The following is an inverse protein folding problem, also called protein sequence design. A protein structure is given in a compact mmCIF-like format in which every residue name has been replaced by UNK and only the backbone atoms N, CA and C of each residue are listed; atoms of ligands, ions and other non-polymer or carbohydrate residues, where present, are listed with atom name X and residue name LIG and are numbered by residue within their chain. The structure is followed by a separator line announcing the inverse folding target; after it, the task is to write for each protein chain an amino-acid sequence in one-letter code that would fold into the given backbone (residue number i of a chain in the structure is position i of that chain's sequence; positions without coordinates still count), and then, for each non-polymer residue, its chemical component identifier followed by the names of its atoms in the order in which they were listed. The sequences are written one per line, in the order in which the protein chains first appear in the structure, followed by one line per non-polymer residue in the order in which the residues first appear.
data_IF_609486070445
#
_entry.id   IF_609486070445
#
_cell.length_a   1.000
_cell.length_b   1.000
_cell.length_c   1.000
_cell.angle_alpha   90.00
_cell.angle_beta   90.00
_cell.angle_gamma   90.00
#
_symmetry.space_group_name_H-M   'P 1'
#
loop_
_entity.id
_entity.type
_entity.pdbx_description
1 polymer ?
#
# COMPACT_ATOMS: atom_id res chain seq x y z
N UNK A 1 -4.35 -8.46 39.44
CA UNK A 1 -4.88 -7.09 37.89
C UNK A 1 -3.97 -8.36 36.91
N UNK A 2 -4.56 -8.60 35.76
CA UNK A 2 -3.72 -8.66 34.57
C UNK A 2 -2.94 -7.44 33.87
N UNK A 3 -2.03 -7.61 32.86
CA UNK A 3 -1.48 -6.59 32.39
C UNK A 3 -2.35 -5.51 31.32
N UNK A 4 -3.50 -6.33 31.19
CA UNK A 4 -3.64 -5.99 30.61
C UNK A 4 -5.33 -4.83 31.07
N UNK A 5 -5.49 -5.19 32.27
CA UNK A 5 -6.48 -4.48 33.11
C UNK A 5 -6.03 -3.75 33.56
N UNK A 6 -4.47 -3.38 34.22
CA UNK A 6 -3.87 -1.96 34.45
C UNK A 6 -3.32 -0.82 32.92
N UNK A 7 -3.24 -1.39 32.10
CA UNK A 7 -3.28 -0.84 30.76
C UNK A 7 -4.87 -0.34 30.34
N UNK A 8 -5.88 -0.57 31.42
CA UNK A 8 -7.01 -0.56 30.45
C UNK A 8 -7.57 1.16 31.84
N UNK A 9 -6.88 0.83 33.13
CA UNK A 9 -7.12 1.64 34.08
C UNK A 9 -6.14 3.05 33.42
N UNK A 10 -4.96 2.92 32.75
CA UNK A 10 -3.90 3.85 32.92
C UNK A 10 -4.81 4.64 31.04
N UNK A 11 -5.70 3.87 30.23
CA UNK A 11 -6.29 4.71 29.35
C UNK A 11 -7.50 5.38 29.65
N UNK A 12 -8.10 4.89 31.07
CA UNK A 12 -9.31 5.30 30.95
C UNK A 12 -9.07 6.91 32.14
N UNK A 13 -7.81 6.38 33.22
CA UNK A 13 -7.45 7.71 33.25
C UNK A 13 -7.18 8.92 32.62
N UNK A 14 -6.14 8.64 31.57
CA UNK A 14 -5.49 9.17 30.33
C UNK A 14 -7.24 9.95 29.84
N UNK A 15 -7.87 9.44 29.40
CA UNK A 15 -9.01 9.60 28.59
C UNK A 15 -9.78 10.41 29.73
N UNK A 16 -10.01 10.67 30.87
CA UNK A 16 -10.61 11.52 31.44
C UNK A 16 -9.91 12.61 31.88
N UNK A 17 -8.97 12.35 32.03
CA UNK A 17 -7.85 13.46 31.89
C UNK A 17 -7.57 14.52 31.28
N UNK A 18 -7.78 14.49 29.70
CA UNK A 18 -7.72 14.48 28.81
C UNK A 18 -9.21 14.76 28.19
N UNK A 19 -9.77 14.88 28.68
CA UNK A 19 -11.51 15.06 28.28
C UNK A 19 -11.63 14.55 26.94
N UNK A 20 -10.98 13.36 26.39
CA UNK A 20 -11.18 12.62 25.31
C UNK A 20 -12.22 11.40 25.40
N UNK A 21 -12.94 11.13 24.23
CA UNK A 21 -13.84 9.70 24.13
C UNK A 21 -12.29 8.31 24.12
N UNK A 22 -12.96 7.23 24.94
CA UNK A 22 -11.97 6.02 24.31
C UNK A 22 -11.69 6.27 22.95
N UNK A 23 -12.43 5.97 21.60
CA UNK A 23 -13.18 6.10 20.56
C UNK A 23 -12.02 7.02 19.70
N UNK A 24 -11.45 8.50 20.44
CA UNK A 24 -10.80 8.80 19.69
C UNK A 24 -9.88 8.40 20.23
N UNK A 25 -9.26 8.12 21.69
CA UNK A 25 -7.78 7.63 22.07
C UNK A 25 -7.30 6.44 21.49
N UNK A 26 -8.06 5.23 20.62
CA UNK A 26 -7.59 4.48 19.67
C UNK A 26 -7.47 4.81 18.93
N UNK A 27 -8.05 5.70 17.82
CA UNK A 27 -7.62 6.83 16.52
C UNK A 27 -6.50 7.83 16.57
N UNK A 28 -6.43 7.76 17.46
CA UNK A 28 -5.02 8.57 17.72
C UNK A 28 -3.62 7.75 18.00
N UNK A 29 -3.45 6.42 18.61
CA UNK A 29 -3.06 5.71 18.65
C UNK A 29 -2.15 5.29 17.99
N UNK A 30 -3.17 4.21 17.64
CA UNK A 30 -3.02 3.29 16.65
C UNK A 30 -3.91 3.39 15.18
N UNK A 31 -4.68 4.21 15.14
CA UNK A 31 -5.59 4.85 14.08
C UNK A 31 -7.12 3.65 14.03
N UNK A 32 -7.23 3.38 15.18
CA UNK A 32 -8.62 2.47 15.68
C UNK A 32 -9.72 2.91 16.67
N UNK A 33 -10.78 3.54 16.35
CA UNK A 33 -11.57 3.44 17.58
C UNK A 33 -12.34 2.73 18.64
N UNK A 34 -12.09 1.24 17.99
CA UNK A 34 -12.61 0.10 18.50
C UNK A 34 -11.73 -0.13 19.51
N UNK A 35 -10.16 -0.03 20.06
CA UNK A 35 -9.14 -0.29 20.36
C UNK A 35 -9.39 -0.79 21.68
N UNK A 36 -10.03 -0.07 22.32
CA UNK A 36 -10.31 0.04 24.00
C UNK A 36 -11.18 -0.79 23.89
N UNK A 37 -12.22 -1.03 23.53
CA UNK A 37 -13.39 -2.55 23.39
C UNK A 37 -12.82 -3.49 22.71
N UNK A 38 -11.89 -3.46 21.91
CA UNK A 38 -11.07 -5.32 21.80
C UNK A 38 -10.45 -5.24 22.96
N UNK A 39 -9.86 -4.76 23.91
CA UNK A 39 -9.07 -4.69 24.96
C UNK A 39 -10.19 -5.12 26.06
N UNK A 40 -11.44 -4.81 26.05
CA UNK A 40 -11.63 -5.27 27.19
C UNK A 40 -12.66 -6.90 26.74
N UNK A 41 -12.56 -6.85 25.54
CA UNK A 41 -13.50 -8.09 25.39
C UNK A 41 -12.33 -9.47 25.19
N UNK A 42 -11.16 -8.88 25.68
CA UNK A 42 -10.16 -9.76 25.77
C UNK A 42 -9.42 -10.34 24.50
N UNK A 43 -9.91 -9.98 23.69
CA UNK A 43 -9.30 -9.47 22.10
C UNK A 43 -7.81 -9.70 21.96
N UNK A 44 -6.61 -10.62 21.55
CA UNK A 44 -5.58 -10.35 21.83
C UNK A 44 -4.59 -9.16 20.97
N UNK A 45 -4.08 -8.71 21.36
CA UNK A 45 -3.51 -7.32 20.76
C UNK A 45 -1.83 -7.37 20.22
N UNK A 46 -1.32 -7.21 19.35
CA UNK A 46 0.35 -7.43 19.32
C UNK A 46 1.24 -6.64 19.90
N UNK A 47 2.13 -7.12 20.93
CA UNK A 47 2.93 -6.48 21.16
C UNK A 47 3.46 -4.70 20.87
N UNK A 48 3.42 -4.70 19.70
CA UNK A 48 3.76 -3.42 19.04
C UNK A 48 2.78 -2.58 19.09
N UNK A 49 1.43 -3.18 19.28
CA UNK A 49 0.35 -2.18 19.96
C UNK A 49 0.37 -1.84 21.20
N UNK A 50 0.68 -2.50 21.86
CA UNK A 50 1.00 -2.48 23.69
C UNK A 50 1.70 -1.50 23.88
N UNK A 51 3.59 -1.65 23.22
CA UNK A 51 4.10 -0.40 23.04
C UNK A 51 3.81 1.15 22.34
N UNK A 52 3.05 1.04 21.35
CA UNK A 52 2.46 2.60 20.83
C UNK A 52 1.55 2.81 22.28
N UNK A 53 0.92 2.20 22.69
CA UNK A 53 0.01 2.93 23.68
C UNK A 53 0.90 3.55 25.03
N UNK A 54 1.61 2.68 25.15
CA UNK A 54 2.93 2.94 26.62
C UNK A 54 3.17 4.46 26.21
N UNK A 55 4.24 4.30 24.88
CA UNK A 55 4.48 5.53 23.99
C UNK A 55 4.14 6.84 24.44
N UNK A 56 2.53 6.65 24.07
CA UNK A 56 1.65 7.85 23.66
C UNK A 56 1.23 8.07 24.48
N UNK A 57 1.19 7.26 25.48
CA UNK A 57 0.54 7.56 27.61
C UNK A 57 2.06 8.69 27.46
N UNK A 58 2.85 7.95 27.90
CA UNK A 58 4.33 8.36 28.30
C UNK A 58 4.82 9.60 27.76
N UNK A 59 4.50 10.07 26.49
CA UNK A 59 4.88 11.05 25.76
C UNK A 59 3.83 12.51 26.22
N UNK A 60 2.85 12.04 26.64
CA UNK A 60 1.74 13.24 26.96
C UNK A 60 1.24 13.56 28.03
N UNK A 61 2.03 12.31 29.27
CA UNK A 61 1.92 12.91 30.24
C UNK A 61 3.39 14.01 30.98
N UNK A 62 4.15 13.44 30.02
CA UNK A 62 5.18 14.76 30.39
C UNK A 62 4.83 16.24 29.47
N UNK A 63 4.04 16.31 28.99
CA UNK A 63 3.40 17.68 28.22
C UNK A 63 2.26 17.98 29.12
N UNK A 64 1.72 16.99 30.07
CA UNK A 64 0.90 17.75 31.24
C UNK A 64 1.79 18.12 32.41
N UNK A 65 3.27 18.19 32.77
CA UNK A 65 3.88 18.68 33.86
C UNK A 65 4.80 20.13 33.54
N UNK A 66 4.75 20.32 31.90
CA UNK A 66 5.40 21.55 31.42
C UNK A 66 3.90 22.68 31.24
N UNK A 67 2.82 22.36 31.23
CA UNK A 67 1.54 23.50 31.69
C UNK A 67 1.43 24.05 33.17
N UNK A 68 1.45 23.02 34.14
CA UNK A 68 1.24 23.68 35.06
C UNK A 68 1.98 24.28 35.88
N UNK A 69 3.42 24.54 35.16
CA UNK A 69 4.35 25.55 35.67
C UNK A 69 4.61 27.13 35.00
N UNK A 70 3.52 27.36 33.87
CA UNK A 70 3.29 28.00 33.39
C UNK A 70 2.01 29.42 33.49
N UNK A 71 1.47 28.93 34.49
CA UNK A 71 0.26 29.70 35.11
C UNK A 71 0.92 30.13 36.93
N UNK A 72 1.81 30.11 37.10
CA UNK A 72 2.40 30.49 38.96
C UNK A 72 3.23 32.30 38.18
N UNK A 73 3.55 32.65 37.14
CA UNK A 73 4.06 33.93 37.42
C UNK A 73 3.45 34.92 36.21
N UNK A 74 2.59 35.78 36.86
CA UNK A 74 2.35 37.04 36.00
C UNK A 74 1.67 38.01 37.03
N UNK A 75 2.30 38.65 37.98
CA UNK A 75 2.29 39.99 38.73
C UNK A 75 3.32 41.08 38.26
N UNK A 76 2.77 41.85 37.89
CA UNK A 76 3.80 43.16 37.68
C UNK A 76 4.82 43.54 36.95
N UNK A 77 5.18 44.44 36.11
CA UNK A 77 4.87 45.57 36.43
C UNK A 77 4.89 46.52 34.45
N UNK A 78 4.05 47.73 34.49
CA UNK A 78 4.26 48.84 33.90
C UNK A 78 5.40 49.07 32.72
N UNK A 79 5.30 49.22 31.35
CA UNK A 79 5.19 50.42 30.67
C UNK A 79 6.30 51.36 30.12
N UNK A 80 6.94 51.93 29.29
CA UNK A 80 5.88 51.94 27.85
C UNK A 80 7.26 52.38 26.72
N UNK A 81 6.68 52.58 25.53
CA UNK A 81 7.77 53.15 24.90
C UNK A 81 7.73 52.37 23.67
N UNK A 82 7.04 53.10 22.39
CA UNK A 82 8.16 53.23 21.07
C UNK A 82 7.33 52.68 19.85
N UNK A 83 6.29 53.22 19.11
CA UNK A 83 5.75 53.22 17.54
C UNK A 83 7.49 52.97 16.83
N UNK A 84 7.16 52.70 15.49
CA UNK A 84 6.82 52.90 13.87
C UNK A 84 6.00 51.83 13.38
N UNK A 85 4.96 52.79 12.38
CA UNK A 85 4.36 52.32 11.31
C UNK A 85 5.03 51.64 10.07
N UNK A 86 4.53 50.84 9.52
CA UNK A 86 3.89 50.93 7.51
C UNK A 86 2.93 50.06 7.04
N UNK A 87 1.99 50.00 6.93
CA UNK A 87 1.13 50.50 5.53
C UNK A 87 1.70 50.34 4.51
N UNK A 88 1.31 49.42 3.56
CA UNK A 88 0.41 49.00 2.47
C UNK A 88 -0.57 48.31 2.23
N UNK A 89 -1.62 48.89 1.84
CA UNK A 89 -2.40 49.14 0.53
C UNK A 89 -2.94 47.48 -0.14
N UNK A 90 -4.13 47.64 -0.35
CA UNK A 90 -5.27 46.68 -1.20
C UNK A 90 -5.14 46.99 -2.90
N UNK A 91 -4.52 46.25 -3.70
CA UNK A 91 -5.14 46.09 -5.24
C UNK A 91 -6.37 45.50 -5.15
N UNK A 92 -7.70 45.85 -5.22
CA UNK A 92 -8.44 44.91 -6.22
C UNK A 92 -8.33 45.37 -7.29
N UNK A 93 -8.62 44.36 -8.50
CA UNK A 93 -8.47 44.03 -9.94
C UNK A 93 -10.02 43.56 -10.23
N UNK A 94 -11.04 44.31 -10.69
CA UNK A 94 -12.52 44.15 -11.26
C UNK A 94 -12.09 44.00 -12.73
N UNK A 95 -12.14 42.40 -13.14
CA UNK A 95 -12.91 42.67 -15.10
C UNK A 95 -14.14 41.83 -14.75
N UNK A 96 -14.93 42.61 -15.82
CA UNK A 96 -16.14 42.86 -16.74
C UNK A 96 -16.47 41.25 -17.19
N UNK A 97 -17.82 41.12 -17.26
CA UNK A 97 -18.40 40.25 -18.16
C UNK A 97 -18.64 40.80 -19.41
N UNK A 98 -18.58 39.84 -20.61
CA UNK A 98 -19.19 40.43 -21.62
C UNK A 98 -20.13 38.90 -21.53
N UNK A 99 -21.87 39.54 -22.01
CA UNK A 99 -22.81 38.70 -22.45
C UNK A 99 -22.71 38.41 -24.25
N UNK A 100 -22.87 36.82 -24.01
CA UNK A 100 -23.49 36.30 -25.79
C UNK A 100 -24.83 35.63 -25.52
N UNK A 101 -26.18 35.99 -25.91
CA UNK A 101 -26.75 35.48 -26.14
C UNK A 101 -26.55 34.64 -26.92
N UNK A 102 -27.79 33.07 -26.75
CA UNK A 102 -28.60 32.30 -27.39
C UNK A 102 -29.41 31.39 -27.16
N UNK A 103 -31.01 31.37 -27.56
CA UNK A 103 -31.94 30.69 -27.61
C UNK A 103 -31.87 29.41 -26.82
N UNK A 104 -33.25 29.71 -26.35
CA UNK A 104 -33.97 28.93 -25.26
C UNK A 104 -34.81 27.81 -26.51
N UNK A 105 -34.58 26.72 -25.89
CA UNK A 105 -35.88 25.48 -26.60
C UNK A 105 -36.21 24.79 -24.97
N UNK A 106 -37.51 24.93 -25.15
CA UNK A 106 -38.27 24.60 -23.76
C UNK A 106 -38.17 23.01 -23.61
N UNK A 107 -37.96 22.10 -22.95
CA UNK A 107 -38.34 21.29 -22.46
C UNK A 107 -39.15 21.15 -21.06
N UNK A 108 -39.98 20.06 -21.14
CA UNK A 108 -41.52 20.28 -19.58
C UNK A 108 -40.53 19.29 -18.63
N UNK A 109 -40.59 19.68 -17.22
CA UNK A 109 -39.75 18.26 -16.61
C UNK A 109 -40.71 17.66 -16.23
N UNK A 110 -40.39 16.35 -16.32
CA UNK A 110 -40.50 14.91 -15.45
C UNK A 110 -40.36 15.21 -14.18
N UNK A 111 -40.99 15.14 -12.83
CA UNK A 111 -41.05 14.92 -11.90
C UNK A 111 -40.39 13.66 -11.30
N UNK A 112 -39.35 13.72 -11.20
CA UNK A 112 -38.36 12.37 -10.57
C UNK A 112 -38.48 12.54 -9.14
N UNK A 113 -39.46 11.92 -8.45
CA UNK A 113 -39.71 11.56 -7.21
C UNK A 113 -37.57 11.38 -6.40
N UNK A 114 -36.90 11.89 -6.20
CA UNK A 114 -35.43 11.48 -5.47
C UNK A 114 -36.35 10.84 -4.09
N UNK A 115 -35.76 9.68 -3.63
CA UNK A 115 -35.70 8.51 -2.88
C UNK A 115 -34.57 9.08 -2.56
N UNK A 116 -34.38 9.92 -0.95
CA UNK A 116 -33.36 10.06 -0.38
C UNK A 116 -32.77 8.71 0.31
N UNK A 117 -31.86 8.01 -0.29
CA UNK A 117 -31.15 7.22 0.16
C UNK A 117 -30.35 7.45 1.25
N UNK A 118 -30.80 6.92 2.64
CA UNK A 118 -30.09 7.38 4.15
C UNK A 118 -28.78 6.97 3.44
N UNK A 119 -27.43 8.27 3.43
CA UNK A 119 -26.07 7.54 2.91
C UNK A 119 -25.91 6.88 4.42
N UNK A 120 -25.50 5.33 4.23
CA UNK A 120 -24.72 4.78 5.08
C UNK A 120 -23.84 5.43 5.59
N UNK A 121 -23.43 6.09 7.04
CA UNK A 121 -21.98 6.52 7.24
C UNK A 121 -21.03 5.56 7.64
N UNK A 122 -20.88 4.55 6.52
CA UNK A 122 -19.43 3.67 6.87
C UNK A 122 -18.44 4.66 6.74
N UNK A 123 -17.44 4.66 7.35
CA UNK A 123 -16.66 5.51 8.00
C UNK A 123 -15.47 5.12 6.82
N UNK A 124 -15.30 6.54 5.68
CA UNK A 124 -14.56 6.31 4.33
C UNK A 124 -13.15 5.42 4.60
N UNK A 125 -13.19 4.66 3.96
CA UNK A 125 -11.76 3.52 4.03
C UNK A 125 -11.08 3.93 2.46
N UNK A 126 -9.92 4.45 2.47
CA UNK A 126 -9.16 4.46 1.07
C UNK A 126 -8.81 3.52 0.45
N UNK A 127 -9.02 2.41 0.66
CA UNK A 127 -9.20 1.33 -0.03
C UNK A 127 -10.44 0.66 -0.76
N UNK A 128 -11.84 0.96 -0.19
CA UNK A 128 -12.77 0.95 -0.96
C UNK A 128 -13.13 1.64 -2.49
N UNK A 129 -12.16 2.73 -2.66
CA UNK A 129 -12.55 3.47 -3.82
C UNK A 129 -10.87 3.70 -4.91
N UNK A 130 -10.80 2.65 -5.45
CA UNK A 130 -9.56 1.79 -6.21
C UNK A 130 -9.00 3.08 -6.81
N UNK A 131 -9.93 4.05 -7.58
CA UNK A 131 -9.21 5.13 -8.46
C UNK A 131 -8.76 6.23 -6.57
N UNK A 132 -8.97 6.31 -5.92
CA UNK A 132 -8.46 7.52 -5.06
C UNK A 132 -6.99 6.41 -4.68
N UNK A 133 -7.36 5.54 -4.61
CA UNK A 133 -5.70 3.99 -3.99
C UNK A 133 -4.53 4.47 -5.05
N UNK A 134 -4.86 4.47 -6.48
CA UNK A 134 -4.74 4.63 -7.43
C UNK A 134 -3.87 5.79 -7.66
N UNK A 135 -4.45 7.08 -7.19
CA UNK A 135 -4.15 8.40 -7.48
C UNK A 135 -3.21 8.54 -6.18
N UNK A 136 -3.14 7.98 -5.48
CA UNK A 136 -2.53 8.19 -4.21
C UNK A 136 -0.93 7.73 -4.25
N UNK A 137 -0.61 6.07 -4.82
CA UNK A 137 0.18 5.20 -4.90
C UNK A 137 1.17 6.39 -6.36
N UNK A 138 -0.22 7.44 -7.10
CA UNK A 138 0.97 7.91 -8.75
C UNK A 138 1.30 9.27 -7.88
N UNK A 139 0.36 9.88 -7.32
CA UNK A 139 1.33 11.29 -6.40
C UNK A 139 2.04 11.00 -5.29
N UNK A 140 2.37 9.81 -4.34
CA UNK A 140 3.30 10.34 -3.58
C UNK A 140 4.90 9.01 -4.16
N UNK A 141 5.74 9.53 -3.27
CA UNK A 141 7.11 9.04 -3.33
C UNK A 141 7.15 7.91 -2.66
N UNK A 142 6.57 7.64 -2.11
CA UNK A 142 6.44 6.36 -0.82
C UNK A 142 7.48 5.28 -1.77
N UNK A 143 6.65 4.46 -2.54
CA UNK A 143 7.16 3.37 -3.41
C UNK A 143 8.78 3.67 -4.02
N UNK A 144 8.99 4.62 -4.16
CA UNK A 144 10.54 5.02 -4.59
C UNK A 144 11.35 4.81 -3.12
N UNK A 145 11.11 5.95 -2.40
CA UNK A 145 11.56 6.33 -1.18
C UNK A 145 11.81 4.53 -0.57
N UNK A 146 10.26 3.61 -0.52
CA UNK A 146 11.04 2.21 0.08
C UNK A 146 11.98 1.43 -0.22
N UNK A 147 11.97 1.30 -1.88
CA UNK A 147 13.03 0.69 -2.64
C UNK A 147 13.94 1.36 -2.79
N UNK A 148 14.87 2.49 -2.95
CA UNK A 148 15.81 2.80 -2.22
C UNK A 148 16.24 2.99 -0.99
N UNK A 149 15.33 2.40 0.26
CA UNK A 149 15.30 1.95 1.80
C UNK A 149 16.05 0.35 1.16
N UNK A 150 15.39 -0.55 0.50
CA UNK A 150 15.75 -2.11 0.50
C UNK A 150 17.09 -1.74 -0.28
N UNK A 151 16.92 -1.19 -1.31
CA UNK A 151 18.38 -1.18 -2.41
C UNK A 151 19.56 -1.16 -0.94
N UNK A 152 19.64 -0.43 -0.10
CA UNK A 152 20.79 -0.09 0.74
C UNK A 152 20.67 -1.35 1.31
N UNK A 153 20.28 -2.23 1.53
CA UNK A 153 20.36 -3.61 2.36
C UNK A 153 20.59 -4.33 1.89
N UNK A 154 20.49 -4.61 0.09
CA UNK A 154 21.01 -5.41 -0.92
C UNK A 154 22.47 -5.28 -0.60
N UNK A 155 23.08 -4.21 -0.55
CA UNK A 155 24.46 -4.38 0.03
C UNK A 155 25.40 -5.27 0.75
N UNK A 156 24.48 -5.78 1.81
CA UNK A 156 24.75 -7.14 2.84
C UNK A 156 24.49 -8.43 2.35
N UNK A 157 23.90 -8.40 1.41
CA UNK A 157 23.16 -9.44 1.08
C UNK A 157 24.07 -10.34 0.43
N UNK A 158 24.92 -11.35 0.62
CA UNK A 158 25.48 -12.80 -0.88
C UNK A 158 24.68 -13.28 -1.26
N UNK A 159 24.75 -13.51 -2.42
CA UNK A 159 24.18 -14.47 -3.46
C UNK A 159 24.71 -15.71 -3.23
N UNK A 160 23.88 -16.52 -2.69
CA UNK A 160 23.96 -18.18 -2.97
C UNK A 160 23.94 -18.90 -4.17
N UNK A 161 24.50 -19.54 -4.78
CA UNK A 161 24.55 -20.37 -5.90
C UNK A 161 23.20 -21.11 -5.68
N UNK A 162 22.32 -21.39 -7.08
CA UNK A 162 22.67 -21.33 -8.26
C UNK A 162 22.36 -19.36 -8.47
N UNK A 163 21.37 -18.86 -7.58
CA UNK A 163 21.11 -17.72 -8.06
C UNK A 163 20.40 -16.84 -6.47
N UNK A 164 20.76 -15.31 -6.84
CA UNK A 164 20.37 -14.36 -6.15
C UNK A 164 18.79 -14.51 -6.07
N UNK A 165 18.23 -15.19 -4.67
CA UNK A 165 16.90 -15.40 -4.37
C UNK A 165 16.10 -14.84 -3.94
N UNK A 166 14.79 -13.88 -4.25
CA UNK A 166 13.92 -12.95 -3.67
C UNK A 166 12.96 -13.13 -3.96
N UNK A 167 11.89 -12.94 -2.82
CA UNK A 167 10.08 -13.21 -2.68
C UNK A 167 9.89 -12.25 -2.63
N UNK A 168 8.77 -11.23 -3.29
CA UNK A 168 7.89 -10.26 -3.15
C UNK A 168 6.39 -10.72 -3.14
N UNK A 169 6.14 -10.64 -1.60
CA UNK A 169 4.53 -11.35 -1.03
C UNK A 169 3.60 -10.40 -1.21
N UNK A 170 3.23 -9.09 -2.28
CA UNK A 170 2.84 -8.24 -3.16
C UNK A 170 3.24 -7.11 -3.49
N UNK A 171 3.17 -7.51 -5.15
CA UNK A 171 3.93 -7.00 -5.77
C UNK A 171 3.21 -5.79 -6.29
N UNK A 172 2.10 -5.88 -6.28
CA UNK A 172 1.04 -4.56 -6.72
C UNK A 172 1.87 -3.92 -8.01
N UNK A 173 2.00 -3.23 -8.72
CA UNK A 173 1.98 -2.56 -9.73
C UNK A 173 3.44 -3.07 -10.01
N UNK A 174 3.87 -3.40 -9.66
CA UNK A 174 5.64 -3.74 -9.50
C UNK A 174 6.64 -2.55 -9.72
N UNK A 175 6.19 -1.34 -8.70
CA UNK A 175 7.15 -0.24 -9.33
C UNK A 175 8.29 -0.44 -8.33
N UNK A 176 7.81 -0.91 -6.86
CA UNK A 176 8.81 -1.50 -5.38
C UNK A 176 10.05 -2.55 -6.77
N UNK A 177 9.34 -3.28 -6.62
CA UNK A 177 9.75 -4.68 -7.22
C UNK A 177 10.97 -4.50 -8.50
N UNK A 178 10.32 -3.35 -9.92
CA UNK A 178 11.21 -3.20 -10.64
C UNK A 178 12.72 -2.29 -10.40
N UNK A 179 12.05 -1.46 -9.49
CA UNK A 179 13.25 -0.51 -8.99
C UNK A 179 14.31 -1.60 -7.99
N UNK A 180 13.81 -2.54 -7.43
CA UNK A 180 14.42 -3.25 -6.79
C UNK A 180 15.37 -3.98 -7.71
N UNK A 181 15.02 -4.69 -8.61
CA UNK A 181 15.68 -5.34 -9.81
C UNK A 181 16.59 -4.66 -10.21
N UNK A 182 16.36 -3.56 -10.82
CA UNK A 182 17.59 -2.13 -11.46
C UNK A 182 18.82 -2.32 -10.42
N UNK A 183 18.36 -2.05 -8.96
CA UNK A 183 19.93 -2.25 -8.28
C UNK A 183 20.37 -3.37 -8.26
N UNK A 184 19.68 -4.44 -8.52
CA UNK A 184 20.02 -6.01 -8.15
C UNK A 184 21.32 -5.84 -9.55
N UNK A 185 20.35 -5.99 -10.79
CA UNK A 185 21.15 -5.80 -11.71
C UNK A 185 22.71 -5.61 -12.15
N UNK A 186 22.59 -3.98 -11.35
CA UNK A 186 23.73 -3.20 -11.36
C UNK A 186 24.89 -3.41 -10.30
N UNK A 187 24.22 -4.09 -9.49
CA UNK A 187 25.16 -4.38 -8.11
C UNK A 187 25.73 -6.22 -8.57
N UNK A 188 24.86 -7.13 -8.56
CA UNK A 188 25.31 -8.42 -9.25
C UNK A 188 24.93 -8.79 -10.78
N UNK A 189 25.91 -8.21 -12.11
CA UNK A 189 25.46 -8.28 -13.32
C UNK A 189 25.29 -9.59 -13.78
N UNK A 190 26.37 -10.36 -12.91
CA UNK A 190 26.63 -11.75 -14.14
C UNK A 190 26.11 -13.09 -12.84
N UNK A 191 24.84 -12.27 -11.64
CA UNK A 191 24.39 -13.14 -10.85
C UNK A 191 23.10 -13.36 -11.49
N UNK A 192 22.45 -14.34 -12.01
CA UNK A 192 21.40 -15.48 -11.49
C UNK A 192 19.73 -14.65 -10.74
N UNK A 193 19.08 -14.03 -11.15
CA UNK A 193 17.96 -13.66 -10.43
C UNK A 193 16.63 -14.44 -10.31
N UNK A 194 16.37 -15.04 -9.41
CA UNK A 194 15.48 -16.15 -9.38
C UNK A 194 14.19 -14.78 -8.43
N UNK A 195 13.06 -14.28 -9.26
CA UNK A 195 12.63 -13.45 -8.50
C UNK A 195 10.83 -14.33 -8.24
N UNK A 196 10.34 -14.43 -7.22
CA UNK A 196 9.19 -14.92 -7.12
C UNK A 196 8.25 -13.78 -6.18
N UNK A 197 7.18 -13.27 -7.33
CA UNK A 197 6.07 -12.09 -7.28
C UNK A 197 5.09 -13.03 -7.20
N UNK A 198 4.39 -12.59 -5.77
CA UNK A 198 2.51 -12.90 -5.72
C UNK A 198 1.89 -11.55 -5.78
N UNK A 199 1.19 -11.67 -6.64
CA UNK A 199 -0.11 -10.70 -6.87
C UNK A 199 -1.61 -11.35 -6.93
N UNK A 200 -2.39 -10.59 -6.07
CA UNK A 200 -3.70 -10.96 -6.43
C UNK A 200 -4.54 -10.32 -7.48
N UNK A 201 -4.54 -8.78 -7.42
CA UNK A 201 -4.86 -8.16 -8.60
C UNK A 201 -4.62 -8.32 -10.14
N UNK A 202 -5.12 -8.73 -11.20
CA UNK A 202 -5.00 -9.08 -12.40
C UNK A 202 -4.78 -7.80 -13.09
N UNK A 203 -5.13 -6.52 -12.52
CA UNK A 203 -4.78 -5.32 -13.11
C UNK A 203 -3.22 -5.15 -12.68
N UNK A 204 -2.86 -5.14 -11.75
CA UNK A 204 -1.63 -4.93 -11.20
C UNK A 204 -0.80 -5.62 -11.97
N UNK A 205 -0.94 -7.23 -11.96
CA UNK A 205 -0.37 -8.00 -12.56
C UNK A 205 0.17 -7.76 -14.18
N UNK A 206 -0.80 -6.73 -14.79
CA UNK A 206 -0.82 -6.23 -16.11
C UNK A 206 0.30 -4.78 -16.59
N UNK A 207 -0.06 -4.28 -14.91
CA UNK A 207 0.84 -2.63 -15.01
C UNK A 207 1.74 -2.79 -14.64
N UNK A 208 2.57 -4.03 -14.35
CA UNK A 208 3.53 -4.81 -13.19
C UNK A 208 4.54 -5.24 -14.99
N UNK A 209 4.19 -6.20 -15.16
CA UNK A 209 4.40 -6.71 -16.65
C UNK A 209 4.85 -5.86 -17.51
N UNK A 210 4.21 -4.35 -17.44
CA UNK A 210 5.15 -3.52 -18.68
C UNK A 210 6.16 -3.06 -18.61
N UNK A 211 6.21 -3.23 -16.58
CA UNK A 211 7.95 -2.56 -16.20
C UNK A 211 8.47 -3.74 -16.41
N UNK A 212 8.52 -4.85 -16.68
CA UNK A 212 9.71 -5.86 -16.62
C UNK A 212 10.11 -5.72 -18.23
N UNK A 213 9.32 -5.39 -18.97
CA UNK A 213 10.11 -5.19 -20.44
C UNK A 213 11.62 -4.83 -20.21
N UNK A 214 11.73 -3.58 -19.80
CA UNK A 214 13.32 -2.89 -19.61
C UNK A 214 14.10 -3.87 -18.23
N UNK A 215 13.64 -4.79 -17.74
CA UNK A 215 14.58 -5.59 -16.14
C UNK A 215 14.91 -6.74 -17.06
N UNK A 216 14.02 -7.16 -18.40
CA UNK A 216 14.80 -8.40 -19.22
C UNK A 216 15.74 -8.15 -19.82
N UNK A 217 15.43 -6.78 -20.38
CA UNK A 217 16.54 -6.18 -21.08
C UNK A 217 17.64 -5.69 -20.67
N UNK A 218 17.59 -5.30 -19.40
CA UNK A 218 18.82 -4.95 -18.57
C UNK A 218 19.99 -6.31 -17.58
N UNK A 219 19.05 -7.23 -17.96
CA UNK A 219 19.75 -8.46 -16.86
C UNK A 219 19.33 -9.64 -18.12
N UNK A 220 20.13 -10.37 -18.59
CA UNK A 220 19.31 -11.71 -19.44
C UNK A 220 18.97 -12.49 -18.68
N UNK A 221 20.06 -12.92 -17.17
CA UNK A 221 19.70 -14.32 -16.57
C UNK A 221 18.97 -14.10 -15.29
N UNK A 222 17.45 -13.16 -15.49
CA UNK A 222 16.68 -13.22 -14.40
C UNK A 222 15.48 -14.12 -15.37
N UNK A 223 15.10 -14.52 -14.00
CA UNK A 223 13.72 -15.40 -13.82
C UNK A 223 13.03 -14.79 -12.67
N UNK A 224 11.51 -14.30 -13.88
CA UNK A 224 10.59 -13.96 -12.88
C UNK A 224 9.28 -14.59 -12.55
N UNK A 225 9.28 -14.95 -11.45
CA UNK A 225 7.96 -15.84 -11.29
C UNK A 225 6.90 -15.28 -10.65
N UNK A 226 5.28 -14.93 -11.41
CA UNK A 226 4.46 -14.44 -11.36
C UNK A 226 3.53 -15.52 -10.47
N UNK A 227 2.35 -15.41 -9.73
CA UNK A 227 2.08 -16.16 -8.71
C UNK A 227 0.47 -16.03 -7.86
N UNK A 228 -0.41 -16.75 -8.27
CA UNK A 228 -1.95 -16.06 -6.89
C UNK A 228 -1.79 -16.72 -5.78
N UNK A 229 -1.01 -17.66 -5.69
CA UNK A 229 -0.80 -19.06 -4.48
C UNK A 229 -1.09 -18.10 -3.29
N UNK A 230 -1.05 -18.47 -2.05
CA UNK A 230 -1.00 -18.03 -1.04
C UNK A 230 0.46 -17.83 0.19
N UNK A 231 0.76 -16.62 0.67
CA UNK A 231 1.81 -16.54 1.40
C UNK A 231 2.52 -17.01 2.04
N UNK A 232 1.72 -18.63 2.51
CA UNK A 232 3.11 -19.42 3.12
C UNK A 232 2.89 -20.84 1.63
N UNK A 233 2.75 -20.69 0.77
CA UNK A 233 3.39 -21.38 -0.25
C UNK A 233 3.73 -20.52 -1.69
N UNK A 234 3.33 -19.38 -1.72
CA UNK A 234 4.47 -18.55 -3.22
C UNK A 234 5.75 -19.37 -2.90
N UNK A 235 6.54 -19.04 -1.77
CA UNK A 235 7.88 -19.02 -2.00
C UNK A 235 8.73 -20.29 -2.02
N UNK A 236 7.19 -21.32 -2.48
CA UNK A 236 7.41 -22.96 -2.08
C UNK A 236 7.15 -23.33 -4.05
N UNK A 237 6.43 -22.55 -4.23
CA UNK A 237 5.60 -22.40 -5.75
C UNK A 237 4.93 -23.59 -5.64
N UNK A 238 4.32 -24.45 -4.23
CA UNK A 238 3.45 -25.46 -4.36
C UNK A 238 2.42 -25.30 -3.34
N UNK A 239 1.28 -25.43 -3.38
CA UNK A 239 0.34 -25.46 -2.55
C UNK A 239 0.40 -26.90 -1.58
N UNK A 240 0.08 -26.57 -0.49
CA UNK A 240 0.17 -27.66 1.05
C UNK A 240 -0.92 -28.97 0.59
N UNK A 241 -1.85 -28.85 0.08
CA UNK A 241 -2.72 -29.39 -0.48
C UNK A 241 -2.86 -30.56 -1.75
N UNK A 242 -2.58 -31.49 -1.68
CA UNK A 242 -2.40 -32.14 -3.23
C UNK A 242 -3.12 -31.97 -4.32
N UNK A 243 -4.82 -31.94 -3.96
CA UNK A 243 -5.56 -31.47 -5.17
C UNK A 243 -5.31 -30.35 -5.58
N UNK A 244 -5.35 -29.37 -4.82
CA UNK A 244 -5.24 -28.12 -5.00
C UNK A 244 -3.62 -27.90 -5.71
N UNK A 245 -2.37 -28.58 -5.32
CA UNK A 245 -1.18 -28.42 -6.63
C UNK A 245 -1.77 -29.57 -7.48
N UNK A 246 -2.18 -30.29 -7.85
CA UNK A 246 -2.99 -31.01 -8.92
C UNK A 246 -3.69 -30.20 -10.11
N UNK A 247 -4.44 -29.21 -9.41
CA UNK A 247 -5.17 -28.08 -10.10
C UNK A 247 -4.57 -27.44 -10.30
N UNK A 248 -3.07 -27.06 -10.25
CA UNK A 248 -2.30 -26.39 -10.83
C UNK A 248 -2.32 -25.75 -12.02
N UNK A 249 -1.93 -24.64 -12.54
CA UNK A 249 -1.82 -23.87 -13.48
C UNK A 249 -0.58 -23.71 -13.66
N UNK A 250 0.55 -24.25 -14.46
CA UNK A 250 1.65 -24.18 -14.28
C UNK A 250 1.91 -23.53 -15.27
N UNK A 251 2.89 -22.77 -15.85
CA UNK A 251 3.27 -21.93 -17.09
C UNK A 251 4.38 -21.61 -17.32
N UNK A 252 5.29 -21.65 -17.97
CA UNK A 252 6.44 -21.19 -18.79
C UNK A 252 6.14 -20.10 -19.98
N UNK A 253 6.97 -19.28 -19.83
CA UNK A 253 6.96 -18.03 -21.09
C UNK A 253 8.31 -17.89 -21.65
N UNK A 254 8.79 -17.89 -22.32
CA UNK A 254 10.08 -17.93 -22.91
C UNK A 254 10.00 -16.62 -24.15
N UNK A 255 10.71 -15.48 -23.78
CA UNK A 255 10.81 -14.68 -24.03
C UNK A 255 11.68 -14.56 -25.19
N UNK A 256 11.71 -14.52 -26.71
CA UNK A 256 12.77 -14.45 -27.63
C UNK A 256 12.69 -12.81 -27.78
N UNK A 257 14.26 -12.77 -28.36
CA UNK A 257 14.86 -11.90 -28.86
C UNK A 257 15.82 -10.74 -28.31
N UNK A 258 16.54 -10.09 -28.18
CA UNK A 258 17.71 -9.07 -27.68
C UNK A 258 17.38 -7.88 -26.77
N UNK A 259 15.75 -7.35 -27.13
CA UNK A 259 15.98 -5.73 -27.08
C UNK A 259 14.23 -5.71 -26.83
N UNK A 260 14.05 -4.49 -25.86
CA UNK A 260 12.85 -4.52 -24.84
C UNK A 260 11.52 -4.12 -25.91
N UNK A 261 11.71 -3.78 -27.53
CA UNK A 261 11.05 -4.16 -28.24
C UNK A 261 9.84 -5.36 -28.56
N UNK A 262 10.89 -6.40 -28.72
CA UNK A 262 10.66 -7.65 -28.81
C UNK A 262 9.62 -8.75 -27.44
N UNK A 263 10.26 -7.92 -26.35
CA UNK A 263 9.87 -8.31 -25.17
C UNK A 263 8.29 -7.47 -24.79
N UNK A 264 8.21 -6.85 -25.15
CA UNK A 264 7.14 -5.69 -25.19
C UNK A 264 5.82 -6.18 -25.76
N UNK A 265 5.64 -6.59 -26.76
CA UNK A 265 4.90 -7.58 -27.77
C UNK A 265 4.36 -8.76 -27.25
N UNK A 266 5.35 -9.29 -26.84
CA UNK A 266 5.30 -10.89 -26.26
C UNK A 266 4.66 -10.49 -24.98
N UNK A 267 4.81 -9.53 -24.16
CA UNK A 267 4.89 -9.54 -22.51
C UNK A 267 3.40 -8.92 -22.45
N UNK A 268 2.58 -8.11 -23.56
CA UNK A 268 1.33 -7.92 -23.74
C UNK A 268 0.45 -8.78 -24.50
N UNK A 269 1.35 -9.97 -25.29
CA UNK A 269 -0.09 -11.13 -25.74
C UNK A 269 -0.42 -12.09 -24.32
N UNK A 270 0.05 -11.87 -23.40
CA UNK A 270 -0.39 -12.85 -22.16
C UNK A 270 -1.27 -12.63 -21.58
N UNK A 271 -1.91 -11.13 -21.83
CA UNK A 271 -3.00 -10.95 -21.19
C UNK A 271 -4.14 -11.50 -20.83
N UNK A 272 -4.38 -12.49 -21.54
CA UNK A 272 -5.16 -13.18 -21.76
C UNK A 272 -5.39 -15.06 -20.81
N UNK A 273 -3.43 -14.81 -20.82
CA UNK A 273 -3.26 -15.95 -20.15
C UNK A 273 -2.92 -15.70 -18.55
N UNK A 274 -3.20 -14.92 -18.34
CA UNK A 274 -2.92 -13.72 -17.35
C UNK A 274 -4.62 -13.91 -16.31
N UNK A 275 -5.59 -13.38 -17.91
CA UNK A 275 -6.92 -13.46 -17.02
C UNK A 275 -6.87 -14.74 -16.70
N UNK A 276 -7.01 -15.72 -17.33
CA UNK A 276 -7.56 -16.97 -17.09
C UNK A 276 -6.92 -17.24 -15.85
N UNK A 277 -5.62 -17.63 -15.22
CA UNK A 277 -5.15 -18.07 -14.48
C UNK A 277 -5.50 -17.01 -13.20
N UNK A 278 -5.93 -15.95 -12.85
CA UNK A 278 -6.43 -14.97 -12.03
C UNK A 278 -8.05 -15.11 -11.66
N UNK A 279 -8.71 -15.99 -12.65
CA UNK A 279 -10.08 -16.10 -12.43
C UNK A 279 -10.38 -15.98 -10.95
N UNK A 280 -11.44 -15.53 -10.83
CA UNK A 280 -12.29 -15.42 -9.34
C UNK A 280 -13.57 -16.68 -9.57
N UNK A 281 -13.85 -16.97 -8.34
CA UNK A 281 -15.34 -17.90 -7.78
C UNK A 281 -15.94 -17.07 -6.24
N UNK A 282 -16.89 -17.03 -6.19
CA UNK A 282 -17.57 -17.11 -4.81
C UNK A 282 -17.33 -18.42 -4.09
N UNK A 283 -16.60 -18.08 -2.61
CA UNK A 283 -16.20 -19.12 -2.02
C UNK A 283 -17.82 -19.37 -1.70
N UNK A 284 -18.18 -20.88 -1.46
CA UNK A 284 -19.32 -21.41 -0.89
C UNK A 284 -19.47 -21.05 0.88
N UNK A 285 -18.43 -21.49 1.14
CA UNK A 285 -18.29 -21.29 2.59
C UNK A 285 -18.23 -19.94 3.20
N UNK A 286 -17.38 -19.31 2.67
CA UNK A 286 -17.15 -18.09 3.24
C UNK A 286 -17.64 -16.31 2.50
N UNK A 287 -18.19 -16.87 0.81
CA UNK A 287 -18.81 -15.94 0.45
C UNK A 287 -17.68 -14.94 0.16
N UNK A 288 -16.27 -15.16 0.46
CA UNK A 288 -15.39 -14.34 -0.17
C UNK A 288 -14.95 -14.49 -1.74
N UNK A 289 -14.31 -13.73 -2.28
CA UNK A 289 -13.82 -14.28 -3.81
C UNK A 289 -12.53 -15.23 -3.44
N UNK A 290 -12.99 -16.25 -4.34
CA UNK A 290 -11.10 -16.75 -4.10
C UNK A 290 -10.69 -17.71 -5.85
N UNK A 291 -9.36 -17.50 -5.85
CA UNK A 291 -9.18 -17.96 -7.32
C UNK A 291 -9.78 -19.33 -7.75
N UNK A 292 -9.95 -19.58 -8.86
CA UNK A 292 -10.61 -20.87 -9.76
C UNK A 292 -9.33 -21.32 -9.12
N UNK A 293 -8.27 -21.35 -9.35
CA UNK A 293 -7.03 -22.57 -9.55
C UNK A 293 -6.10 -21.76 -9.03
N UNK A 294 -4.90 -22.10 -8.58
CA UNK A 294 -3.83 -21.62 -8.20
C UNK A 294 -3.18 -21.38 -9.49
N UNK A 295 -2.27 -20.82 -9.58
CA UNK A 295 -1.37 -20.48 -10.84
C UNK A 295 -0.42 -20.15 -10.91
N UNK A 296 0.93 -20.37 -11.24
CA UNK A 296 2.65 -20.08 -11.64
C UNK A 296 2.53 -19.80 -13.02
N UNK A 297 3.42 -18.75 -13.07
CA UNK A 297 3.79 -18.33 -14.29
C UNK A 297 5.32 -17.50 -14.38
N UNK A 298 5.96 -18.69 -15.05
CA UNK A 298 7.71 -18.18 -14.80
C UNK A 298 7.94 -17.94 -16.49
N UNK A 299 8.59 -16.54 -16.27
CA UNK A 299 9.00 -15.67 -17.25
C UNK A 299 10.67 -15.61 -17.63
N UNK A 300 10.96 -16.18 -19.00
CA UNK A 300 12.50 -16.01 -18.33
C UNK A 300 12.86 -15.83 -20.01
N UNK A 301 13.84 -15.71 -20.59
CA UNK A 301 14.52 -15.06 -21.50
C UNK A 301 15.04 -16.82 -22.40
N UNK A 302 14.83 -16.96 -23.43
CA UNK A 302 15.14 -18.11 -24.13
C UNK A 302 16.66 -17.87 -24.35
N UNK A 303 17.15 -17.44 -24.51
CA UNK A 303 19.10 -17.32 -24.45
C UNK A 303 19.43 -17.77 -23.36
N UNK A 304 18.91 -17.85 -22.40
CA UNK A 304 19.52 -18.17 -20.74
C UNK A 304 18.22 -19.25 -20.14
N UNK A 305 17.92 -19.96 -20.93
CA UNK A 305 16.99 -21.30 -20.63
C UNK A 305 18.08 -22.24 -19.35
N UNK A 306 18.89 -22.38 -19.69
CA UNK A 306 19.79 -22.91 -18.93
C UNK A 306 19.74 -22.77 -17.35
N UNK A 307 19.11 -21.69 -17.35
CA UNK A 307 18.80 -20.88 -15.77
C UNK A 307 18.32 -22.08 -14.97
N UNK A 308 17.23 -22.58 -15.20
CA UNK A 308 16.37 -23.09 -15.35
C UNK A 308 16.30 -24.36 -14.48
N UNK A 309 17.26 -25.13 -15.13
CA UNK A 309 17.95 -26.74 -14.96
C UNK A 309 18.91 -26.23 -13.55
N UNK A 310 18.93 -25.11 -13.30
CA UNK A 310 19.71 -24.93 -11.91
C UNK A 310 18.77 -24.71 -10.36
#
# INVERSE_FOLDING_TARGET
MTAIETLLEEIDSFCKQRKISKSTFGLHVVNDGKLVNRLRDGKGITLKTITRIQDYLNKNAAQGLSQQSKEKNTHNDNNPGGNIMAVAKKAKVKTKATKAKSSAVKAKPVSEKKKKKSEDKTPFRFYDNRQNYLAFINTCNEKSAISQRIAKEFQYVQPSPPAFRMFDAGMGDATVLSNCMRYLHHKHPTVPHFIVAKEISMEDVRIGLDKMIDRFSEHPATILVLTNLNYAEAPKLMPRDVLTANAMNWREVKLEGTNAYNYREQLESLHDMFAEGWETQTSKISGNPVFKRPSVVVIYRDDHRILLDA
#
